data_IF_759783219760
#
_entry.id   IF_759783219760
#
_cell.length_a   1.000
_cell.length_b   1.000
_cell.length_c   1.000
_cell.angle_alpha   90.00
_cell.angle_beta   90.00
_cell.angle_gamma   90.00
#
_symmetry.space_group_name_H-M   'P 1'
#
loop_
_entity.id
_entity.type
_entity.pdbx_description
1 polymer ?
#
# COMPACT_ATOMS: atom_id res chain seq x y z
N UNK A 1 -6.13 -48.26 42.26
CA UNK A 1 -6.67 -47.14 41.56
C UNK A 1 -5.33 -46.33 41.27
N UNK A 2 -4.70 -46.46 40.08
CA UNK A 2 -3.93 -45.55 39.59
C UNK A 2 -4.44 -44.44 38.54
N UNK A 3 -4.69 -43.33 39.19
CA UNK A 3 -5.38 -42.74 38.07
C UNK A 3 -4.02 -42.24 36.90
N UNK A 4 -4.37 -42.81 35.55
CA UNK A 4 -3.38 -42.17 34.61
C UNK A 4 -3.56 -40.87 33.94
N UNK A 5 -2.89 -39.89 34.77
CA UNK A 5 -2.60 -38.52 34.54
C UNK A 5 -2.24 -38.07 33.07
N UNK A 6 -3.11 -38.90 31.90
CA UNK A 6 -2.82 -38.21 30.52
C UNK A 6 -3.89 -38.05 29.86
N UNK A 7 -3.80 -36.50 29.77
CA UNK A 7 -5.17 -35.71 28.84
C UNK A 7 -4.73 -34.56 28.50
N UNK A 8 -4.45 -33.55 27.52
CA UNK A 8 -4.38 -33.08 26.59
C UNK A 8 -3.69 -31.30 27.21
N UNK A 9 -2.49 -31.02 27.33
CA UNK A 9 -2.14 -29.77 27.21
C UNK A 9 -2.62 -29.37 25.75
N UNK A 10 -3.64 -28.58 25.36
CA UNK A 10 -4.10 -28.00 24.18
C UNK A 10 -2.99 -27.00 23.82
N UNK A 11 -2.05 -26.74 23.27
CA UNK A 11 -1.37 -25.42 23.34
C UNK A 11 -2.64 -24.60 22.64
N UNK A 12 -2.92 -23.25 23.38
CA UNK A 12 -3.52 -22.21 22.73
C UNK A 12 -2.38 -21.13 22.21
N UNK A 13 -2.20 -21.42 20.49
CA UNK A 13 -0.95 -20.67 20.05
C UNK A 13 -2.16 -19.55 19.26
N UNK A 14 -2.44 -18.40 20.20
CA UNK A 14 -2.82 -17.77 19.63
C UNK A 14 -1.85 -16.57 18.90
N UNK A 15 -1.81 -16.88 17.69
CA UNK A 15 -1.21 -15.84 16.88
C UNK A 15 -1.73 -14.57 16.53
N UNK A 16 -0.82 -13.22 17.40
CA UNK A 16 -1.69 -12.23 17.65
C UNK A 16 -1.59 -11.48 16.19
N UNK A 17 -2.57 -11.32 15.48
CA UNK A 17 -2.34 -10.60 13.98
C UNK A 17 -2.11 -9.12 14.34
N UNK A 18 -0.99 -8.61 14.45
CA UNK A 18 -1.02 -7.12 14.89
C UNK A 18 -2.14 -6.57 13.66
N UNK A 19 -3.30 -6.05 14.11
CA UNK A 19 -3.94 -5.12 13.59
C UNK A 19 -3.57 -3.99 12.75
N UNK A 20 -2.89 -3.69 11.71
CA UNK A 20 -2.47 -3.03 11.17
C UNK A 20 -3.29 -2.21 10.89
N UNK A 21 -4.06 -0.86 10.82
CA UNK A 21 -4.68 -0.15 10.61
C UNK A 21 -4.48 1.18 9.56
N UNK A 22 -4.82 0.08 8.20
CA UNK A 22 -4.07 0.27 6.88
C UNK A 22 -5.19 1.99 6.79
N UNK A 23 -4.72 3.11 6.41
CA UNK A 23 -5.52 3.89 6.53
C UNK A 23 -5.81 4.37 4.65
N UNK A 24 -4.80 3.92 3.74
CA UNK A 24 -5.21 3.59 2.62
C UNK A 24 -4.89 2.36 1.61
N UNK A 25 -5.19 1.95 0.79
CA UNK A 25 -4.64 0.86 0.09
C UNK A 25 -4.41 1.41 -1.22
N UNK A 26 -3.57 0.23 -2.27
CA UNK A 26 -3.70 0.43 -3.40
C UNK A 26 -4.13 -0.69 -4.54
N UNK A 27 -5.52 -0.03 -4.74
CA UNK A 27 -6.68 -0.54 -5.44
C UNK A 27 -5.87 -1.38 -7.34
N UNK A 28 -5.31 -0.19 -7.88
CA UNK A 28 -4.48 -0.48 -8.75
C UNK A 28 -3.68 0.47 -9.03
N UNK A 29 -1.89 -0.52 -9.64
CA UNK A 29 -2.40 -1.89 -10.33
C UNK A 29 -2.36 -2.52 -8.94
N UNK A 30 -2.85 -4.18 -9.45
CA UNK A 30 -3.12 -4.91 -8.28
C UNK A 30 -1.15 -5.89 -8.98
N UNK A 31 -0.81 -6.26 -7.70
CA UNK A 31 0.43 -6.80 -7.73
C UNK A 31 0.40 -7.89 -8.97
N UNK A 32 1.87 -8.49 -9.74
CA UNK A 32 2.10 -8.61 -10.90
C UNK A 32 1.77 -8.04 -12.09
N UNK A 33 0.99 -6.76 -12.03
CA UNK A 33 0.67 -6.37 -13.50
C UNK A 33 1.81 -5.93 -14.09
N UNK A 34 1.36 -6.10 -14.83
CA UNK A 34 2.72 -5.93 -16.40
C UNK A 34 2.66 -4.62 -16.76
N UNK A 35 3.39 -3.56 -16.68
CA UNK A 35 3.65 -2.28 -17.50
C UNK A 35 4.74 -2.01 -18.08
N UNK A 36 4.37 -0.91 -18.81
CA UNK A 36 5.39 -0.92 -20.33
C UNK A 36 6.17 0.24 -19.66
N UNK A 37 7.66 0.19 -19.94
CA UNK A 37 8.71 1.54 -19.60
C UNK A 37 7.86 2.92 -20.42
N UNK A 38 7.86 3.92 -19.91
CA UNK A 38 7.36 5.10 -20.46
C UNK A 38 6.20 5.06 -20.85
N UNK A 39 5.03 4.02 -20.29
CA UNK A 39 3.74 4.65 -20.38
C UNK A 39 3.26 4.94 -19.01
N UNK A 40 1.91 5.35 -19.61
CA UNK A 40 1.22 6.03 -18.45
C UNK A 40 0.68 5.00 -18.18
N UNK A 41 0.39 4.97 -16.40
CA UNK A 41 -0.30 4.10 -16.21
C UNK A 41 -1.67 4.85 -14.74
N UNK A 42 -2.38 4.31 -14.83
CA UNK A 42 -3.18 5.13 -13.47
C UNK A 42 -3.00 4.53 -11.98
N UNK A 43 -2.67 5.00 -10.98
CA UNK A 43 -2.49 4.26 -9.97
C UNK A 43 -3.72 4.80 -8.86
N UNK A 44 -4.83 3.81 -8.68
CA UNK A 44 -6.23 4.31 -7.73
C UNK A 44 -5.20 4.22 -6.37
N UNK A 45 -5.22 4.92 -5.15
CA UNK A 45 -5.08 5.20 -4.04
C UNK A 45 -6.76 4.88 -3.10
N UNK A 46 -7.04 4.32 -2.72
CA UNK A 46 -8.33 3.78 -2.40
C UNK A 46 -7.97 4.06 -0.75
N UNK A 47 -9.28 4.89 -0.40
CA UNK A 47 -9.50 5.15 1.34
C UNK A 47 -10.80 4.62 2.09
N UNK A 48 -10.48 3.37 3.05
CA UNK A 48 -11.46 2.60 2.84
C UNK A 48 -12.64 4.42 4.01
N UNK A 49 -13.54 3.51 4.90
CA UNK A 49 -14.00 4.25 5.44
C UNK A 49 -13.66 3.80 7.55
N UNK A 50 -13.27 5.00 7.86
CA UNK A 50 -12.73 4.56 9.46
C UNK A 50 -13.64 5.52 10.34
N UNK A 51 -13.58 4.56 11.78
CA UNK A 51 -14.48 4.92 12.72
C UNK A 51 -13.94 6.49 13.41
N UNK A 52 -12.66 6.73 13.19
CA UNK A 52 -12.34 7.89 13.68
C UNK A 52 -11.90 9.11 12.38
N UNK A 53 -12.62 10.57 12.64
CA UNK A 53 -12.06 11.45 12.10
C UNK A 53 -11.11 10.83 11.41
N UNK A 54 -10.87 11.48 10.17
CA UNK A 54 -9.45 11.85 9.39
C UNK A 54 -9.04 12.93 8.67
N UNK A 55 -8.00 13.76 8.40
CA UNK A 55 -7.84 15.06 7.47
C UNK A 55 -6.65 14.61 6.71
N UNK A 56 -7.15 14.36 5.69
CA UNK A 56 -5.98 13.39 4.51
C UNK A 56 -5.05 15.01 4.40
N UNK A 57 -3.77 14.91 4.33
CA UNK A 57 -2.59 15.66 3.45
C UNK A 57 -2.02 15.65 2.61
N UNK A 58 -1.51 13.96 2.18
CA UNK A 58 -0.37 13.96 0.89
C UNK A 58 -0.55 12.69 0.68
N UNK A 59 0.09 12.33 -0.58
CA UNK A 59 0.53 11.28 -1.09
C UNK A 59 1.46 11.62 -1.68
N UNK A 60 2.74 10.26 -1.56
CA UNK A 60 3.69 10.37 -2.78
C UNK A 60 3.96 8.87 -3.25
N UNK A 61 4.19 9.07 -4.60
CA UNK A 61 3.84 7.74 -5.45
C UNK A 61 5.62 7.71 -5.79
N UNK A 62 5.98 6.77 -6.09
CA UNK A 62 7.30 6.01 -6.77
C UNK A 62 7.42 5.13 -6.76
N UNK A 63 8.13 4.60 -7.44
CA UNK A 63 8.93 3.55 -8.09
C UNK A 63 10.57 2.92 -8.49
N UNK A 64 10.37 2.28 -7.74
CA UNK A 64 11.48 1.18 -8.11
C UNK A 64 12.04 -0.09 -8.23
N UNK A 65 13.38 -0.03 -9.01
CA UNK A 65 13.49 -1.79 -9.97
C UNK A 65 14.10 -2.53 -8.92
N UNK A 66 13.90 -3.72 -9.19
CA UNK A 66 14.71 -4.89 -8.20
C UNK A 66 15.48 -5.85 -9.03
N UNK A 67 16.74 -5.59 -9.59
CA UNK A 67 17.31 -6.30 -10.01
C UNK A 67 17.45 -7.86 -9.77
N UNK A 68 17.60 -7.84 -8.40
CA UNK A 68 18.04 -8.94 -7.56
C UNK A 68 16.90 -9.90 -7.23
N UNK A 69 15.54 -9.44 -7.99
CA UNK A 69 14.12 -9.95 -7.48
C UNK A 69 13.89 -9.72 -6.09
N UNK A 70 14.71 -9.07 -5.01
CA UNK A 70 14.07 -8.15 -4.01
C UNK A 70 14.54 -6.57 -3.87
N UNK A 71 13.39 -6.08 -3.63
CA UNK A 71 12.92 -4.68 -3.38
C UNK A 71 13.33 -4.39 -2.34
N UNK A 72 13.92 -2.78 -1.94
CA UNK A 72 13.89 -2.36 -0.87
C UNK A 72 12.44 -1.92 0.12
N UNK A 73 11.99 -1.99 1.02
CA UNK A 73 11.31 -1.78 1.83
C UNK A 73 10.97 0.11 1.40
N UNK A 74 9.26 0.14 1.10
CA UNK A 74 9.08 1.51 0.51
C UNK A 74 9.69 2.72 2.19
N UNK A 75 9.22 2.24 3.20
CA UNK A 75 9.82 3.08 4.56
C UNK A 75 11.41 3.47 4.89
N UNK A 76 12.29 2.23 3.92
CA UNK A 76 13.87 3.12 3.66
C UNK A 76 14.07 3.67 2.48
N UNK A 77 13.59 2.91 0.95
CA UNK A 77 13.59 3.50 -0.23
C UNK A 77 12.87 3.87 -1.13
N UNK A 78 11.85 4.47 -1.55
CA UNK A 78 10.49 5.22 -2.32
C UNK A 78 11.08 4.90 -3.98
N UNK A 79 12.20 4.76 -4.04
CA UNK A 79 12.66 5.15 -6.13
C UNK A 79 12.92 7.05 -6.44
N UNK A 80 12.36 6.21 -7.77
CA UNK A 80 12.12 7.86 -8.61
C UNK A 80 10.74 8.18 -8.35
N UNK A 81 10.38 9.61 -8.11
CA UNK A 81 9.16 9.67 -7.54
C UNK A 81 8.29 10.08 -9.15
N UNK A 82 7.23 9.69 -8.60
CA UNK A 82 5.88 9.68 -10.20
C UNK A 82 4.73 10.55 -9.59
N UNK A 83 4.91 11.23 -8.16
CA UNK A 83 3.76 12.14 -7.93
C UNK A 83 4.11 12.53 -6.56
N UNK A 84 4.14 14.21 -6.02
CA UNK A 84 4.29 14.54 -4.46
C UNK A 84 3.48 15.39 -4.73
N UNK A 85 2.02 15.36 -3.61
CA UNK A 85 1.44 16.37 -3.57
C UNK A 85 -0.32 16.34 -3.01
N UNK A 86 -1.36 16.52 -2.83
CA UNK A 86 -2.16 16.63 -1.94
C UNK A 86 -2.80 15.22 -2.12
N UNK A 87 -3.25 14.55 -1.05
CA UNK A 87 -4.51 13.93 -1.35
C UNK A 87 -6.01 14.02 -0.77
N UNK A 88 -6.59 13.62 -2.04
CA UNK A 88 -8.56 13.87 -1.38
C UNK A 88 -9.37 12.86 -2.39
N UNK A 89 -9.24 12.02 -1.91
CA UNK A 89 -9.63 10.75 -2.16
C UNK A 89 -11.23 11.10 -1.88
N UNK A 90 -12.21 10.99 -3.33
CA UNK A 90 -13.76 11.20 -3.07
C UNK A 90 -14.65 10.04 -3.63
N UNK A 91 -15.88 9.79 -3.03
CA UNK A 91 -16.98 8.88 -3.34
C UNK A 91 -17.40 8.62 -4.79
N UNK A 92 -16.96 7.85 -5.51
CA UNK A 92 -17.39 7.54 -6.84
C UNK A 92 -19.06 6.82 -6.75
N UNK A 93 -19.76 7.43 -7.67
CA UNK A 93 -21.35 6.95 -7.68
C UNK A 93 -20.74 5.33 -8.52
N UNK A 94 -21.72 4.48 -8.04
CA UNK A 94 -21.68 3.49 -7.95
C UNK A 94 -20.40 2.37 -7.46
N UNK A 95 -19.46 3.00 -6.87
CA UNK A 95 -18.46 1.98 -6.06
C UNK A 95 -18.62 2.79 -4.59
N UNK A 96 -18.97 2.46 -3.79
CA UNK A 96 -19.46 2.29 -2.32
C UNK A 96 -18.80 2.04 -1.63
N UNK A 97 -17.65 1.39 -1.70
CA UNK A 97 -17.21 0.56 -0.45
C UNK A 97 -15.83 1.27 0.29
N UNK A 98 -14.94 2.04 -1.09
CA UNK A 98 -13.96 3.27 -0.35
C UNK A 98 -14.27 4.33 -1.19
N UNK A 99 -13.44 5.63 -1.02
CA UNK A 99 -13.15 6.52 -1.71
C UNK A 99 -11.93 6.35 -2.00
N UNK A 100 -12.18 7.17 -3.65
CA UNK A 100 -11.10 6.69 -4.54
C UNK A 100 -9.88 8.19 -4.90
N UNK A 101 -9.07 8.13 -5.55
CA UNK A 101 -8.08 9.14 -6.15
C UNK A 101 -7.24 8.72 -7.01
N UNK A 102 -7.53 8.65 -8.51
CA UNK A 102 -6.58 8.47 -9.33
C UNK A 102 -5.41 9.32 -9.58
N UNK A 103 -4.21 8.45 -9.66
CA UNK A 103 -3.23 9.26 -10.34
C UNK A 103 -2.75 8.81 -11.48
N UNK A 104 -2.58 9.74 -12.89
CA UNK A 104 -2.32 9.32 -13.75
C UNK A 104 -0.59 9.73 -13.68
N UNK A 105 0.21 8.33 -13.83
CA UNK A 105 1.68 8.81 -13.54
C UNK A 105 2.74 7.81 -14.99
N UNK A 106 3.85 8.32 -15.16
CA UNK A 106 4.62 7.92 -16.43
C UNK A 106 5.80 7.25 -15.53
N UNK A 107 5.54 5.77 -16.30
CA UNK A 107 6.46 4.79 -15.68
C UNK A 107 8.32 5.22 -16.18
N UNK A 108 9.17 5.37 -15.50
CA UNK A 108 9.98 5.62 -16.15
C UNK A 108 10.75 5.07 -16.72
N UNK A 109 10.94 5.58 -17.99
CA UNK A 109 11.89 4.78 -19.59
C UNK A 109 13.30 4.00 -19.09
N UNK A 110 13.55 5.11 -17.77
CA UNK A 110 15.20 4.38 -17.85
C UNK A 110 15.00 3.33 -16.72
N UNK A 111 14.07 2.64 -16.15
CA UNK A 111 13.80 1.94 -15.08
C UNK A 111 14.36 0.35 -15.48
N UNK A 112 14.51 -0.06 -16.79
CA UNK A 112 14.68 -1.54 -16.95
C UNK A 112 13.44 -2.26 -17.34
N UNK A 113 13.92 -3.47 -17.24
CA UNK A 113 13.04 -4.39 -17.44
C UNK A 113 12.97 -5.79 -16.14
N UNK A 114 12.01 -6.08 -15.93
CA UNK A 114 11.58 -7.40 -14.76
C UNK A 114 11.23 -6.67 -13.61
N UNK A 115 11.58 -7.03 -12.25
CA UNK A 115 10.60 -6.76 -11.08
C UNK A 115 10.85 -5.34 -10.86
N UNK A 116 9.86 -4.95 -10.61
CA UNK A 116 9.81 -3.54 -10.19
C UNK A 116 8.49 -3.26 -9.19
N UNK A 117 8.95 -2.41 -8.04
CA UNK A 117 7.53 -2.21 -6.90
C UNK A 117 7.30 -0.51 -6.96
N UNK A 118 5.91 -0.39 -6.94
CA UNK A 118 5.40 0.77 -7.07
C UNK A 118 4.95 0.53 -5.74
N UNK A 119 5.21 2.02 -5.05
CA UNK A 119 5.46 2.80 -3.71
C UNK A 119 4.46 3.47 -3.46
N UNK A 120 3.37 3.60 -2.45
CA UNK A 120 2.63 4.64 -1.84
C UNK A 120 3.42 5.37 -0.40
N UNK A 121 3.63 6.64 -0.32
CA UNK A 121 3.76 7.34 0.97
C UNK A 121 2.94 7.60 0.97
N UNK A 122 1.37 7.72 2.52
CA UNK A 122 0.36 8.41 2.59
C UNK A 122 1.05 8.84 4.10
N UNK A 123 0.47 10.38 3.91
CA UNK A 123 0.24 11.15 5.44
C UNK A 123 -1.11 11.43 6.02
N UNK A 124 -1.45 11.33 7.13
CA UNK A 124 -3.17 12.37 7.39
C UNK A 124 -2.49 13.00 8.49
N UNK A 125 -3.72 13.26 9.34
CA UNK A 125 -3.74 13.72 10.71
C UNK A 125 -5.06 12.72 11.20
N UNK A 126 -4.94 12.21 12.10
CA UNK A 126 -6.82 10.97 13.07
C UNK A 126 -7.00 11.93 13.99
N UNK A 127 -8.26 11.58 14.12
CA UNK A 127 -8.68 11.62 15.33
C UNK A 127 -9.18 13.11 16.29
N UNK A 128 -9.66 13.49 16.81
CA UNK A 128 -9.95 14.85 17.54
C UNK A 128 -8.74 15.81 17.50
N UNK A 129 -7.49 15.34 17.96
CA UNK A 129 -6.25 15.93 18.15
C UNK A 129 -5.44 15.87 17.21
N UNK A 130 -6.00 16.06 15.73
CA UNK A 130 -5.58 15.59 14.89
C UNK A 130 -3.40 15.42 14.82
N UNK A 131 -3.75 13.69 15.36
CA UNK A 131 -2.53 13.13 15.63
C UNK A 131 -1.76 12.54 13.99
N UNK A 132 -0.65 12.93 13.68
CA UNK A 132 0.19 12.62 12.63
C UNK A 132 0.17 10.86 11.87
N UNK A 133 -0.61 10.52 11.35
CA UNK A 133 -0.56 9.14 10.63
C UNK A 133 0.37 9.42 9.50
N UNK A 134 1.06 8.00 9.26
CA UNK A 134 2.10 8.14 8.53
C UNK A 134 1.73 6.12 7.96
N UNK A 135 2.08 6.30 6.95
CA UNK A 135 1.50 4.31 5.71
C UNK A 135 2.68 4.25 4.81
N UNK A 136 3.30 3.36 4.67
CA UNK A 136 3.78 2.93 3.44
C UNK A 136 3.41 1.77 2.79
N UNK A 137 2.92 1.79 1.85
CA UNK A 137 2.14 0.71 1.15
C UNK A 137 3.27 0.75 -0.44
N UNK A 138 3.08 -0.77 -0.56
CA UNK A 138 3.49 -1.39 -2.04
C UNK A 138 3.09 -2.59 -2.60
N UNK A 139 3.03 -2.56 -4.14
CA UNK A 139 3.20 -3.78 -5.22
C UNK A 139 4.08 -3.69 -5.79
N UNK A 140 4.02 -5.39 -5.77
CA UNK A 140 4.76 -5.71 -7.21
C UNK A 140 4.41 -5.52 -8.57
N UNK A 141 5.74 -5.21 -9.79
CA UNK A 141 4.75 -4.98 -10.88
C UNK A 141 6.12 -5.82 -11.92
N UNK A 142 5.67 -5.60 -13.13
CA UNK A 142 6.36 -6.48 -14.10
C UNK A 142 7.06 -5.69 -15.02
N UNK A 143 7.85 -5.02 -15.55
CA UNK A 143 8.18 -3.87 -16.47
C UNK A 143 8.58 -4.48 -17.40
N UNK A 144 7.91 -4.22 -18.58
CA UNK A 144 8.24 -4.45 -20.34
C UNK A 144 8.79 -3.24 -20.97
N UNK A 145 9.39 -3.27 -22.58
CA UNK A 145 9.49 -1.91 -22.81
C UNK A 145 8.87 -2.38 -24.25
#
# INVERSE_FOLDING_TARGET
MRFSLTTTLTALLLAAVPAFAQNVLIESPTSGTTVKAGSEITVDVARPDFLSSSVEVAVVIAMNSCPTGQCFPPDEVMGPLLYNGPYNPQWIPGVQEFQHQYFNVTVPDYIGTGLAQLNVWHVNLVGASNEPGTQYLNVSLNIVQ
#
